data_IF_911424125397
#
_entry.id   IF_911424125397
#
_cell.length_a   1.000
_cell.length_b   1.000
_cell.length_c   1.000
_cell.angle_alpha   90.00
_cell.angle_beta   90.00
_cell.angle_gamma   90.00
#
_symmetry.space_group_name_H-M   'P 1'
#
loop_
_entity.id
_entity.type
_entity.pdbx_description
1 polymer ?
#
# COMPACT_ATOMS: atom_id res chain seq x y z
N UNK A 1 46.41 -46.75 8.58
CA UNK A 1 45.42 -45.61 9.05
C UNK A 1 44.53 -45.46 8.16
N UNK A 2 43.42 -45.48 8.90
CA UNK A 2 42.20 -45.75 8.06
C UNK A 2 41.68 -44.47 8.11
N UNK A 3 41.36 -43.64 7.11
CA UNK A 3 40.62 -42.46 7.04
C UNK A 3 39.08 -42.32 7.04
N UNK A 4 38.20 -41.99 8.23
CA UNK A 4 36.78 -41.91 8.03
C UNK A 4 36.51 -40.79 7.90
N UNK A 5 36.06 -40.40 6.34
CA UNK A 5 35.41 -39.26 5.95
C UNK A 5 33.90 -39.16 6.64
N UNK A 6 34.01 -38.15 7.24
CA UNK A 6 32.27 -37.65 8.15
C UNK A 6 31.83 -36.76 7.08
N UNK A 7 30.77 -37.27 7.06
CA UNK A 7 30.35 -36.69 6.00
C UNK A 7 28.87 -35.81 6.70
N UNK A 8 29.60 -34.13 7.09
CA UNK A 8 28.80 -33.32 7.51
C UNK A 8 27.53 -33.47 6.93
N UNK A 9 26.63 -33.95 7.16
CA UNK A 9 24.97 -33.56 6.13
C UNK A 9 24.31 -31.88 6.99
N UNK A 10 24.45 -31.02 6.29
CA UNK A 10 24.47 -29.35 6.33
C UNK A 10 23.21 -29.71 6.29
N UNK A 11 21.52 -29.20 7.00
CA UNK A 11 20.48 -29.55 6.79
C UNK A 11 19.82 -28.42 5.82
N UNK A 12 19.93 -28.34 4.56
CA UNK A 12 19.32 -27.15 4.18
C UNK A 12 17.46 -26.40 4.40
N UNK A 13 17.83 -25.61 5.18
CA UNK A 13 16.56 -24.95 5.30
C UNK A 13 16.09 -23.94 3.99
N UNK A 14 15.48 -24.37 3.54
CA UNK A 14 14.59 -23.58 2.45
C UNK A 14 13.90 -22.17 3.22
N UNK A 15 15.02 -21.02 3.29
CA UNK A 15 14.15 -19.81 4.02
C UNK A 15 13.34 -19.19 2.56
N UNK A 16 12.11 -19.57 2.71
CA UNK A 16 10.62 -18.84 1.77
C UNK A 16 10.98 -17.25 2.06
N UNK A 17 11.61 -17.00 1.09
CA UNK A 17 11.64 -14.98 0.81
C UNK A 17 10.19 -14.51 1.07
N UNK A 18 9.21 -14.21 1.77
CA UNK A 18 8.34 -13.37 1.67
C UNK A 18 8.51 -11.80 1.04
N UNK A 19 7.70 -11.16 0.26
CA UNK A 19 8.41 -10.28 -0.41
C UNK A 19 7.95 -9.17 0.93
N UNK A 20 9.19 -8.90 1.62
CA UNK A 20 9.43 -7.42 2.85
C UNK A 20 8.56 -6.49 2.14
N UNK A 21 7.37 -6.26 2.37
CA UNK A 21 6.69 -4.68 1.43
C UNK A 21 7.46 -3.68 2.64
N UNK A 22 8.63 -3.12 2.23
CA UNK A 22 9.00 -2.38 2.63
C UNK A 22 8.60 -1.12 3.52
N UNK A 23 8.39 -1.02 4.18
CA UNK A 23 7.11 -0.09 4.94
C UNK A 23 7.09 1.56 4.45
N UNK A 24 5.96 1.51 3.20
CA UNK A 24 5.75 2.40 2.39
C UNK A 24 4.31 2.19 1.60
N UNK A 25 3.72 3.42 1.54
CA UNK A 25 2.85 4.21 0.15
C UNK A 25 2.41 2.71 -0.66
N UNK A 26 3.76 2.39 -1.19
CA UNK A 26 3.16 1.77 -2.63
C UNK A 26 2.57 0.77 -2.80
N UNK A 27 1.81 0.58 -3.94
CA UNK A 27 0.85 -0.53 -4.24
C UNK A 27 -0.53 -0.32 -4.46
N UNK A 28 -1.12 -1.90 -4.85
CA UNK A 28 -2.57 -1.60 -4.84
C UNK A 28 -3.36 -1.25 -3.36
N UNK A 29 -4.60 -0.51 -3.44
CA UNK A 29 -5.54 -0.36 -2.39
C UNK A 29 -6.72 -0.53 -2.36
N UNK A 30 -7.43 -1.80 -1.96
CA UNK A 30 -8.53 -1.76 -1.38
C UNK A 30 -9.95 -1.38 -0.41
N UNK A 31 -11.01 -0.76 -0.53
CA UNK A 31 -11.67 -0.38 0.56
C UNK A 31 -12.97 -1.00 1.08
N UNK A 32 -13.17 -2.80 0.12
CA UNK A 32 -13.83 -3.75 0.36
C UNK A 32 -15.31 -3.80 0.03
N UNK A 33 -15.58 -2.63 -0.48
CA UNK A 33 -16.87 -2.37 -1.43
C UNK A 33 -16.62 -2.07 -2.75
N UNK A 34 -15.21 -2.32 -3.88
CA UNK A 34 -15.25 -2.09 -4.92
C UNK A 34 -14.35 -0.98 -5.47
N UNK A 35 -14.32 0.17 -4.33
CA UNK A 35 -12.94 0.88 -4.78
C UNK A 35 -11.36 0.29 -4.74
N UNK A 36 -11.13 0.47 -5.87
CA UNK A 36 -9.23 0.03 -6.48
C UNK A 36 -8.65 1.44 -6.84
N UNK A 37 -7.67 1.56 -5.96
CA UNK A 37 -6.50 2.30 -6.16
C UNK A 37 -5.21 1.95 -6.28
N UNK A 38 -4.23 2.87 -6.90
CA UNK A 38 -2.66 2.31 -6.86
C UNK A 38 -1.86 3.52 -6.89
N UNK A 39 -0.51 3.65 -5.77
CA UNK A 39 -0.22 4.33 -5.52
C UNK A 39 1.33 3.84 -6.00
N UNK A 40 2.02 4.61 -6.54
CA UNK A 40 3.57 4.43 -7.34
C UNK A 40 4.08 5.53 -7.16
N UNK A 41 4.86 5.95 -5.99
CA UNK A 41 5.39 7.49 -5.78
C UNK A 41 4.39 8.38 -5.70
N UNK A 42 4.55 9.37 -6.23
CA UNK A 42 3.50 10.62 -6.94
C UNK A 42 2.73 10.58 -7.64
N UNK A 43 2.41 9.16 -8.49
CA UNK A 43 2.00 9.29 -9.50
C UNK A 43 0.78 8.32 -8.90
N UNK A 44 -0.62 8.46 -8.74
CA UNK A 44 -1.66 8.36 -8.47
C UNK A 44 -2.68 7.39 -9.00
N UNK A 45 -3.16 6.86 -9.21
CA UNK A 45 -4.59 5.95 -9.67
C UNK A 45 -5.50 5.90 -8.74
N UNK A 46 -6.15 7.03 -9.23
CA UNK A 46 -8.01 7.60 -8.47
C UNK A 46 -8.97 6.07 -8.27
N UNK A 47 -9.93 5.96 -7.52
CA UNK A 47 -10.85 4.85 -7.50
C UNK A 47 -11.44 5.01 -9.19
N UNK A 48 -11.24 6.12 -9.24
CA UNK A 48 -12.19 6.32 -10.56
C UNK A 48 -11.31 5.43 -12.12
N UNK A 49 -9.68 5.22 -11.79
CA UNK A 49 -8.82 5.13 -12.91
C UNK A 49 -8.24 6.29 -13.63
N UNK A 50 -8.60 7.30 -12.89
CA UNK A 50 -7.70 8.57 -13.90
C UNK A 50 -6.48 8.65 -13.09
N UNK A 51 -5.15 8.90 -14.05
CA UNK A 51 -4.03 8.99 -12.96
C UNK A 51 -3.73 10.46 -13.49
N UNK A 52 -3.47 10.68 -11.89
CA UNK A 52 -2.50 11.84 -11.83
C UNK A 52 -1.18 11.69 -10.74
N UNK A 53 -0.90 13.43 -10.63
CA UNK A 53 0.20 13.59 -9.73
C UNK A 53 0.16 14.23 -8.57
N UNK A 54 0.45 13.45 -7.26
CA UNK A 54 -0.08 14.20 -6.22
C UNK A 54 1.38 14.37 -5.37
N UNK A 55 1.20 14.84 -3.96
CA UNK A 55 2.25 14.91 -2.98
C UNK A 55 2.43 13.66 -2.43
N UNK A 56 3.97 13.41 -2.57
CA UNK A 56 3.83 11.57 -1.93
C UNK A 56 5.23 11.95 -0.65
N UNK A 57 5.39 11.59 0.35
CA UNK A 57 6.03 10.38 1.39
C UNK A 57 6.00 9.24 1.37
N UNK A 58 6.87 8.68 1.88
CA UNK A 58 6.54 7.02 2.39
C UNK A 58 5.68 6.66 2.94
N UNK A 59 4.59 7.17 3.64
CA UNK A 59 4.07 6.68 4.47
C UNK A 59 2.78 7.50 4.44
N UNK A 60 2.44 8.43 3.27
CA UNK A 60 1.47 9.77 2.86
C UNK A 60 1.46 9.53 1.66
N UNK A 61 -0.14 10.25 1.48
CA UNK A 61 0.06 10.79 -0.49
C UNK A 61 -0.92 11.77 0.11
N UNK A 62 -0.83 13.11 -1.43
CA UNK A 62 -2.17 13.70 -0.74
C UNK A 62 -2.46 14.24 -2.66
N UNK A 63 -3.86 14.10 -2.93
CA UNK A 63 -4.25 14.77 -4.31
C UNK A 63 -5.11 15.40 -3.90
N UNK A 64 -5.83 16.60 -4.94
CA UNK A 64 -7.20 16.90 -5.54
C UNK A 64 -7.57 15.99 -6.18
N UNK A 65 -9.31 15.33 -6.09
CA UNK A 65 -9.67 15.07 -6.95
C UNK A 65 -9.78 15.43 -8.38
N UNK A 66 -9.76 14.71 -9.50
CA UNK A 66 -9.83 15.15 -10.58
C UNK A 66 -11.03 15.38 -11.50
N UNK A 67 -11.28 16.38 -12.37
CA UNK A 67 -12.56 16.34 -12.40
C UNK A 67 -13.14 15.02 -13.36
N UNK A 68 -14.67 15.14 -12.72
CA UNK A 68 -15.16 13.98 -13.28
C UNK A 68 -15.16 12.57 -12.74
N UNK A 69 -14.79 12.93 -11.05
CA UNK A 69 -14.72 11.97 -10.38
C UNK A 69 -15.99 11.86 -9.35
N UNK A 70 -16.27 11.10 -8.85
CA UNK A 70 -16.94 11.97 -7.55
C UNK A 70 -16.37 12.42 -6.33
N UNK A 71 -14.97 12.26 -6.54
CA UNK A 71 -14.41 13.26 -5.40
C UNK A 71 -13.58 14.31 -6.25
N UNK A 72 -14.06 14.84 -7.62
CA UNK A 72 -13.51 16.15 -8.29
C UNK A 72 -13.42 17.67 -6.94
N UNK A 73 -12.26 17.69 -6.55
CA UNK A 73 -12.29 18.80 -6.14
C UNK A 73 -11.85 18.97 -5.19
N UNK A 74 -12.37 17.57 -4.20
CA UNK A 74 -11.76 17.49 -3.21
C UNK A 74 -10.58 17.03 -3.11
N UNK A 75 -10.03 17.46 -1.69
CA UNK A 75 -8.42 16.88 -0.93
C UNK A 75 -8.81 15.40 -0.22
N UNK A 76 -7.88 14.64 -1.16
CA UNK A 76 -7.90 13.30 -0.49
C UNK A 76 -6.22 12.92 -0.20
N UNK A 77 -6.53 12.63 1.31
CA UNK A 77 -5.26 12.43 2.13
C UNK A 77 -4.91 10.97 2.57
N UNK A 78 -3.95 9.81 2.03
CA UNK A 78 -3.79 8.69 2.22
C UNK A 78 -3.07 9.21 3.49
N UNK A 79 -2.65 7.56 4.62
CA UNK A 79 -1.91 7.61 5.73
C UNK A 79 -1.68 6.33 6.12
N UNK A 80 -0.25 5.95 5.67
CA UNK A 80 -0.05 4.65 5.73
C UNK A 80 -0.08 4.25 7.38
N UNK A 81 -1.03 2.85 7.59
CA UNK A 81 -1.01 2.65 9.50
C UNK A 81 -0.53 1.42 9.77
N UNK A 82 -0.34 0.50 8.73
CA UNK A 82 0.36 -0.67 8.51
C UNK A 82 0.98 -1.06 7.56
N UNK A 83 1.57 -2.19 7.10
CA UNK A 83 2.11 -2.43 6.55
C UNK A 83 1.07 -2.88 4.74
N UNK A 84 -0.28 -3.27 5.65
CA UNK A 84 -1.44 -3.87 4.75
C UNK A 84 -2.78 -2.72 5.16
N UNK A 85 -2.50 -1.72 6.02
CA UNK A 85 -4.06 -0.90 6.24
C UNK A 85 -3.08 0.70 5.89
N UNK A 86 -4.21 1.26 4.93
CA UNK A 86 -3.92 2.59 4.99
C UNK A 86 -5.43 3.59 5.42
N UNK A 87 -5.50 4.46 5.95
CA UNK A 87 -6.61 5.50 6.47
C UNK A 87 -6.45 6.45 4.91
N UNK A 88 -7.79 6.54 4.25
CA UNK A 88 -8.43 7.59 3.35
C UNK A 88 -9.14 8.35 3.71
N UNK A 89 -8.80 9.79 3.96
CA UNK A 89 -9.42 11.03 4.28
C UNK A 89 -9.93 12.06 3.40
N UNK A 90 -11.03 11.95 3.13
CA UNK A 90 -11.53 13.19 2.07
C UNK A 90 -12.15 14.43 2.35
N UNK A 91 -11.71 15.22 1.95
CA UNK A 91 -12.43 16.69 2.43
C UNK A 91 -11.15 17.66 2.98
N UNK A 92 -11.92 18.97 3.72
CA UNK A 92 -10.85 20.01 4.00
C UNK A 92 -10.78 19.83 5.68
N UNK A 93 -11.09 18.72 6.41
CA UNK A 93 -10.73 18.32 7.71
C UNK A 93 -9.54 17.87 7.94
N UNK A 94 -8.97 19.54 8.79
CA UNK A 94 -7.52 19.51 9.19
C UNK A 94 -7.35 18.56 10.24
N UNK A 95 -8.26 18.05 10.96
CA UNK A 95 -8.12 17.25 11.94
C UNK A 95 -8.26 15.51 11.49
N UNK A 96 -8.64 15.30 10.48
CA UNK A 96 -8.29 14.26 9.48
C UNK A 96 -9.21 12.94 10.54
N UNK A 97 -10.75 13.41 11.05
CA UNK A 97 -11.33 12.78 11.91
C UNK A 97 -12.24 11.39 11.15
N UNK A 98 -13.10 11.38 9.70
CA UNK A 98 -13.84 10.97 9.50
C UNK A 98 -12.96 9.72 8.45
N UNK A 99 -11.68 8.90 8.43
CA UNK A 99 -10.93 8.26 7.50
C UNK A 99 -12.08 7.14 7.54
N UNK A 100 -11.72 6.49 6.18
CA UNK A 100 -11.97 5.24 5.61
C UNK A 100 -10.80 4.06 5.57
N UNK A 101 -10.69 3.07 6.23
CA UNK A 101 -10.03 2.07 6.27
C UNK A 101 -9.81 1.34 4.63
N UNK A 102 -8.77 1.38 4.16
CA UNK A 102 -8.12 0.58 3.01
C UNK A 102 -7.39 -0.47 3.40
N UNK A 103 -7.37 -1.41 2.51
CA UNK A 103 -6.06 -2.63 2.79
C UNK A 103 -5.71 -3.15 1.50
N UNK A 104 -4.50 -3.05 1.59
CA UNK A 104 -3.74 -4.17 0.37
C UNK A 104 -4.67 -5.11 -0.52
N UNK A 105 -5.10 -4.74 -2.00
CA UNK A 105 -5.59 -5.39 -2.88
C UNK A 105 -4.75 -6.90 -2.26
N UNK A 106 -5.11 -8.23 -2.64
CA UNK A 106 -4.77 -9.43 -2.56
C UNK A 106 -4.54 -9.59 -0.76
N UNK A 107 -5.16 -9.23 0.25
CA UNK A 107 -4.85 -9.58 1.65
C UNK A 107 -6.27 -11.13 1.51
N UNK A 108 -6.12 -11.64 1.23
CA UNK A 108 -7.01 -13.43 1.20
C UNK A 108 -6.91 -13.79 2.53
N UNK A 109 -8.06 -13.52 3.42
CA UNK A 109 -8.07 -14.13 4.66
C UNK A 109 -8.32 -15.47 4.75
#
# INVERSE_FOLDING_TARGET
>A
MKHVAAICAFPISLLLAFPAYADRIDGGWCDGKGGHMHVDGAKITTPSGKVLSGDYDRHSFHYVGPEGDGDAGIDVFGMLRSEEEMTLYRGRDANRTDGETWRRCDVTS
#
